data_IF_065972697895
#
_entry.id   IF_065972697895
#
_cell.length_a   1.000
_cell.length_b   1.000
_cell.length_c   1.000
_cell.angle_alpha   90.00
_cell.angle_beta   90.00
_cell.angle_gamma   90.00
#
_symmetry.space_group_name_H-M   'P 1'
#
loop_
_entity.id
_entity.type
_entity.pdbx_description
1 polymer ?
#
# COMPACT_ATOMS: atom_id res chain seq x y z
N UNK A 1 9.02 6.43 2.70
CA UNK A 1 9.41 5.01 2.87
C UNK A 1 9.53 4.98 4.14
N UNK A 2 8.84 4.39 5.35
CA UNK A 2 9.56 4.02 7.18
C UNK A 2 10.55 3.07 6.95
N UNK A 3 10.79 2.52 6.35
CA UNK A 3 11.45 0.71 6.18
C UNK A 3 12.03 1.11 5.09
N UNK A 4 13.73 0.20 4.70
CA UNK A 4 14.69 0.01 4.22
C UNK A 4 14.87 -1.26 4.68
N UNK A 5 16.05 -1.59 3.72
CA UNK A 5 17.36 -2.98 4.23
C UNK A 5 18.41 -2.19 3.80
N UNK A 6 19.37 -2.54 5.26
CA UNK A 6 21.03 -2.83 5.15
C UNK A 6 21.23 -3.52 4.09
N UNK A 7 22.62 -2.67 3.73
CA UNK A 7 23.24 -3.43 2.88
C UNK A 7 23.77 -5.15 3.30
N UNK A 8 23.64 -5.26 4.81
CA UNK A 8 24.29 -6.64 5.39
C UNK A 8 23.10 -7.05 5.06
N UNK A 9 21.93 -7.23 4.64
CA UNK A 9 20.72 -8.03 5.00
C UNK A 9 19.76 -7.36 5.65
N UNK A 10 19.54 -6.87 6.73
CA UNK A 10 19.15 -6.40 7.94
C UNK A 10 18.17 -5.45 7.68
N UNK A 11 16.90 -5.07 7.95
CA UNK A 11 15.68 -4.49 7.65
C UNK A 11 15.74 -3.25 8.90
N UNK A 12 15.66 -1.67 8.34
CA UNK A 12 16.09 -0.71 9.03
C UNK A 12 14.68 0.03 9.03
N UNK A 13 14.16 0.12 9.79
CA UNK A 13 12.71 1.24 10.47
C UNK A 13 13.25 2.86 10.98
N UNK A 14 12.67 3.91 10.56
CA UNK A 14 12.70 5.09 10.79
C UNK A 14 12.49 5.70 12.11
N UNK A 15 12.42 4.54 13.10
CA UNK A 15 12.24 4.89 14.48
C UNK A 15 12.93 3.79 15.57
N UNK A 16 13.46 3.21 14.43
CA UNK A 16 13.87 1.85 15.20
C UNK A 16 15.71 1.87 15.80
N UNK A 17 16.24 3.05 15.13
CA UNK A 17 17.70 3.57 15.57
C UNK A 17 18.29 4.89 15.70
N UNK A 18 18.94 4.93 15.94
CA UNK A 18 19.28 6.34 16.20
C UNK A 18 19.67 7.35 15.00
N UNK A 19 19.23 8.46 15.11
CA UNK A 19 19.36 9.55 13.96
C UNK A 19 20.66 9.66 13.37
N UNK A 20 21.28 9.57 14.36
CA UNK A 20 23.26 9.65 13.51
C UNK A 20 23.89 8.66 12.93
N UNK A 21 22.97 7.56 12.97
CA UNK A 21 23.59 6.22 12.77
C UNK A 21 22.42 6.01 11.38
N UNK A 22 21.27 6.40 11.62
CA UNK A 22 20.62 6.13 10.10
C UNK A 22 21.00 7.57 9.05
N UNK A 23 21.36 8.26 9.42
CA UNK A 23 22.30 9.71 8.81
C UNK A 23 23.62 9.18 8.16
N UNK A 24 24.30 8.46 8.59
CA UNK A 24 25.58 7.48 8.43
C UNK A 24 25.18 6.92 7.37
N UNK A 25 24.11 6.03 7.65
CA UNK A 25 24.26 4.83 6.93
C UNK A 25 23.33 5.35 5.34
N UNK A 26 22.77 6.48 5.14
CA UNK A 26 22.34 7.33 4.16
C UNK A 26 23.11 7.23 3.13
N UNK A 27 22.10 6.67 1.90
CA UNK A 27 23.18 6.68 0.75
C UNK A 27 24.00 5.46 0.41
N UNK A 28 24.72 5.12 1.03
CA UNK A 28 25.71 4.72 1.42
C UNK A 28 25.22 2.56 1.68
N UNK A 29 24.91 2.33 3.00
CA UNK A 29 24.45 0.95 3.02
C UNK A 29 22.85 0.82 3.19
N UNK A 30 22.18 2.00 3.20
CA UNK A 30 20.58 1.72 2.81
C UNK A 30 20.04 1.31 1.63
N UNK A 31 19.34 0.64 1.25
CA UNK A 31 18.93 -0.03 0.36
C UNK A 31 17.14 0.27 0.36
N UNK A 32 16.22 0.69 -1.02
CA UNK A 32 15.39 0.31 -0.59
C UNK A 32 14.77 -0.90 -1.11
N UNK A 33 13.76 -1.64 -0.59
CA UNK A 33 12.98 -2.74 -0.78
C UNK A 33 12.26 -3.34 -1.60
N UNK A 34 11.84 -2.51 -2.61
CA UNK A 34 11.26 -2.72 -3.72
C UNK A 34 12.35 -2.59 -5.43
N UNK A 35 13.21 -1.37 -5.12
CA UNK A 35 13.72 -1.51 -6.57
C UNK A 35 15.40 -1.69 -6.61
N UNK A 36 15.44 -1.81 -4.80
CA UNK A 36 17.26 -1.78 -4.48
C UNK A 36 18.05 -0.82 -4.52
N UNK A 37 17.60 0.52 -4.88
CA UNK A 37 18.30 1.81 -5.12
C UNK A 37 18.11 2.75 -4.01
N UNK A 38 19.60 3.41 -4.10
CA UNK A 38 20.03 4.04 -2.50
C UNK A 38 19.22 4.57 -2.11
N UNK A 39 18.72 4.72 -0.79
CA UNK A 39 18.26 6.09 -0.02
C UNK A 39 18.64 6.35 1.38
N UNK A 40 18.04 8.06 1.17
CA UNK A 40 19.10 8.70 2.61
C UNK A 40 17.53 9.01 3.65
N UNK A 41 17.63 8.68 4.39
CA UNK A 41 17.25 9.45 5.89
C UNK A 41 17.07 10.54 5.53
N UNK A 42 15.76 11.01 6.04
CA UNK A 42 15.31 12.71 5.64
C UNK A 42 14.32 12.79 7.33
N UNK A 43 14.75 13.63 7.97
CA UNK A 43 14.33 14.17 9.21
C UNK A 43 14.63 15.19 9.59
N UNK A 44 13.72 16.50 10.00
CA UNK A 44 13.68 17.96 10.25
C UNK A 44 12.92 18.16 10.92
N UNK A 45 12.31 19.90 11.52
CA UNK A 45 11.28 20.39 12.51
C UNK A 45 10.02 20.34 11.81
N UNK A 46 9.63 19.93 10.70
CA UNK A 46 8.48 19.67 9.47
C UNK A 46 8.57 18.43 8.83
N UNK A 47 9.17 17.90 8.95
CA UNK A 47 9.53 16.53 8.09
C UNK A 47 9.86 15.77 9.00
N UNK A 48 8.39 14.74 8.70
CA UNK A 48 8.72 13.19 9.19
C UNK A 48 9.76 12.70 9.02
N UNK A 49 9.96 11.73 9.76
CA UNK A 49 11.42 10.72 10.06
C UNK A 49 10.95 9.96 8.44
N UNK A 50 11.45 9.65 7.30
CA UNK A 50 11.44 8.64 6.02
C UNK A 50 13.06 8.40 5.21
N UNK A 51 12.60 7.67 5.20
CA UNK A 51 13.95 6.92 3.69
C UNK A 51 13.58 7.75 2.81
N UNK A 52 13.88 8.17 1.57
CA UNK A 52 14.08 9.11 0.31
C UNK A 52 14.82 8.53 -0.81
N UNK A 53 14.44 8.29 -2.34
CA UNK A 53 15.71 7.76 -3.44
C UNK A 53 16.62 9.26 -3.19
N UNK A 54 17.78 8.79 -3.40
CA UNK A 54 19.13 9.66 -3.88
C UNK A 54 19.02 10.36 -5.46
N UNK A 55 18.37 9.22 -6.76
CA UNK A 55 17.95 9.67 -7.66
C UNK A 55 16.47 9.79 -7.97
N UNK A 56 15.76 10.32 -9.28
CA UNK A 56 14.95 9.62 -9.66
C UNK A 56 15.29 8.33 -10.26
N UNK A 57 15.32 6.87 -9.40
CA UNK A 57 15.15 5.90 -9.60
C UNK A 57 13.76 5.66 -10.29
N UNK A 58 13.01 4.99 -10.88
CA UNK A 58 11.98 4.30 -11.60
C UNK A 58 11.72 3.40 -10.32
N UNK A 59 11.18 3.99 -9.45
CA UNK A 59 11.09 3.66 -8.00
C UNK A 59 9.33 3.32 -8.28
N UNK A 60 8.92 2.02 -8.29
CA UNK A 60 7.60 2.19 -8.17
C UNK A 60 6.44 2.82 -6.96
N UNK A 61 7.87 2.89 -5.63
CA UNK A 61 7.49 3.86 -4.41
C UNK A 61 7.33 5.28 -5.01
N UNK A 62 6.31 5.77 -5.40
CA UNK A 62 5.67 6.77 -5.55
C UNK A 62 4.39 7.46 -5.25
N UNK A 63 3.47 6.47 -4.17
CA UNK A 63 2.35 7.11 -3.69
C UNK A 63 2.44 8.04 -1.97
N UNK A 64 1.86 9.25 -2.05
CA UNK A 64 2.48 9.93 -1.12
C UNK A 64 1.18 9.33 -0.14
N UNK A 65 1.74 8.90 0.94
CA UNK A 65 0.37 7.96 2.04
C UNK A 65 0.14 8.94 2.98
N UNK A 66 -1.08 9.05 2.68
CA UNK A 66 -2.44 10.20 2.97
C UNK A 66 -2.74 9.32 3.90
N UNK A 67 -3.17 10.62 5.09
CA UNK A 67 -4.05 10.26 6.06
C UNK A 67 -5.24 9.22 6.07
N UNK A 68 -6.28 8.74 4.24
CA UNK A 68 -7.32 8.13 3.97
C UNK A 68 -6.04 6.85 3.95
N UNK A 69 -5.20 6.75 2.83
CA UNK A 69 -4.06 5.55 2.67
C UNK A 69 -4.10 4.76 3.80
N UNK A 70 -3.26 5.46 4.85
CA UNK A 70 -2.99 5.07 6.00
C UNK A 70 -4.23 4.20 6.58
N UNK A 71 -5.22 4.95 7.20
CA UNK A 71 -6.10 4.76 7.70
C UNK A 71 -6.57 3.71 7.21
N UNK A 72 -6.90 3.43 5.62
CA UNK A 72 -8.17 2.94 4.56
C UNK A 72 -7.29 1.13 4.97
N UNK A 73 -6.29 1.28 4.94
CA UNK A 73 -5.08 0.15 4.77
C UNK A 73 -5.54 -0.79 6.53
N UNK A 74 -5.74 -0.21 7.44
CA UNK A 74 -5.70 -0.26 8.98
C UNK A 74 -7.06 -0.80 8.90
N UNK A 75 -7.96 -0.15 8.36
CA UNK A 75 -9.38 -0.83 8.44
C UNK A 75 -9.73 -1.43 7.73
N UNK A 76 -9.37 -1.79 6.37
CA UNK A 76 -9.31 -2.96 5.75
C UNK A 76 -8.60 -4.05 6.81
N UNK A 77 -7.43 -4.33 6.81
CA UNK A 77 -7.25 -5.48 7.67
C UNK A 77 -7.97 -5.63 8.85
N UNK A 78 -8.61 -4.68 9.69
CA UNK A 78 -8.95 -4.98 11.06
C UNK A 78 -10.48 -5.65 10.22
N UNK A 79 -10.90 -5.65 9.00
CA UNK A 79 -12.25 -5.64 8.48
C UNK A 79 -12.09 -7.27 8.24
N UNK A 80 -11.10 -7.91 7.61
CA UNK A 80 -10.89 -8.87 6.50
C UNK A 80 -10.74 -10.04 8.27
N UNK A 81 -9.63 -9.79 9.38
CA UNK A 81 -9.19 -10.13 10.38
C UNK A 81 -10.57 -10.83 11.36
N UNK A 82 -11.89 -9.34 11.22
CA UNK A 82 -12.81 -9.83 11.58
C UNK A 82 -14.08 -10.63 11.23
N UNK A 83 -13.73 -10.86 9.80
CA UNK A 83 -14.18 -11.47 9.40
C UNK A 83 -14.38 -13.27 8.84
N UNK A 84 -12.79 -13.15 8.69
CA UNK A 84 -11.57 -14.52 8.85
C UNK A 84 -10.54 -14.46 10.00
N UNK A 85 -11.28 -14.37 11.43
CA UNK A 85 -10.35 -14.78 12.51
C UNK A 85 -9.30 -15.76 12.37
N UNK A 86 -8.93 -16.75 11.59
CA UNK A 86 -8.25 -17.81 11.71
C UNK A 86 -7.18 -17.43 10.58
N UNK A 87 -7.58 -16.49 9.67
CA UNK A 87 -6.41 -16.04 8.69
C UNK A 87 -5.32 -14.74 9.36
N UNK A 88 -4.14 -15.05 8.64
CA UNK A 88 -3.29 -14.09 8.90
C UNK A 88 -3.04 -13.04 8.11
N UNK A 89 -3.49 -11.51 9.18
CA UNK A 89 -3.36 -10.37 8.07
C UNK A 89 -2.21 -9.60 8.30
N UNK A 90 -1.36 -9.06 7.39
CA UNK A 90 -0.62 -7.85 7.57
C UNK A 90 -0.88 -6.80 6.70
N UNK A 91 -0.20 -5.71 6.99
CA UNK A 91 -0.16 -4.46 6.58
C UNK A 91 1.46 -4.01 6.08
N UNK A 92 1.03 -3.90 4.56
CA UNK A 92 2.93 -2.88 4.10
C UNK A 92 3.08 -4.30 3.64
N UNK A 93 2.65 -5.40 3.52
CA UNK A 93 3.71 -6.86 3.56
C UNK A 93 4.15 -6.73 2.05
N UNK A 94 5.71 -7.21 2.18
CA UNK A 94 6.43 -7.56 1.10
C UNK A 94 5.74 -8.68 0.69
N UNK A 95 5.94 -9.18 -1.00
CA UNK A 95 5.23 -9.99 -1.65
C UNK A 95 6.72 -11.12 -1.59
N UNK A 96 6.81 -12.27 -1.76
CA UNK A 96 7.58 -13.80 -2.18
C UNK A 96 8.78 -13.16 -3.31
N UNK A 97 8.54 -12.73 -3.76
CA UNK A 97 9.66 -12.10 -4.97
C UNK A 97 10.26 -11.06 -4.76
N UNK A 98 10.09 -9.97 -3.02
CA UNK A 98 10.42 -8.73 -3.34
C UNK A 98 10.38 -7.45 -3.57
N UNK A 99 9.82 -7.50 -5.62
CA UNK A 99 9.38 -6.50 -5.78
C UNK A 99 8.49 -5.48 -5.55
N UNK A 100 7.70 -6.04 -4.78
CA UNK A 100 6.29 -5.53 -5.01
C UNK A 100 5.94 -6.05 -3.23
N UNK A 101 4.82 -4.62 -2.80
CA UNK A 101 4.47 -4.75 -1.41
C UNK A 101 3.03 -4.54 -1.52
N UNK A 102 1.89 -5.45 -1.01
CA UNK A 102 0.62 -5.30 -0.62
C UNK A 102 0.33 -4.50 0.26
N UNK A 103 -0.76 -3.60 0.32
CA UNK A 103 -1.13 -2.67 1.24
C UNK A 103 -1.93 -3.42 2.25
N UNK A 104 -2.54 -4.69 1.94
CA UNK A 104 -2.92 -5.42 3.12
C UNK A 104 -2.53 -7.36 2.35
N UNK A 105 -2.05 -7.78 2.94
CA UNK A 105 -2.07 -9.10 2.57
C UNK A 105 -2.58 -10.04 3.68
N UNK A 106 -3.29 -11.24 3.14
CA UNK A 106 -3.92 -12.12 4.24
C UNK A 106 -4.04 -13.74 3.60
N UNK A 107 -3.68 -14.60 4.19
CA UNK A 107 -2.98 -15.46 4.45
C UNK A 107 -3.91 -16.69 4.96
N UNK A 108 -4.35 -17.64 4.27
CA UNK A 108 -5.82 -18.21 4.53
C UNK A 108 -5.22 -19.51 4.80
N UNK A 109 -5.83 -20.25 5.71
CA UNK A 109 -5.21 -21.74 6.72
C UNK A 109 -4.97 -22.58 5.56
N UNK A 110 -5.72 -22.57 4.44
CA UNK A 110 -4.99 -23.69 3.13
C UNK A 110 -3.89 -22.42 2.32
N UNK A 111 -2.98 -22.11 2.84
CA UNK A 111 -2.22 -21.16 1.91
C UNK A 111 -2.05 -20.18 0.84
N UNK A 112 -3.85 -20.00 0.86
CA UNK A 112 -4.20 -19.02 -0.26
C UNK A 112 -3.69 -18.13 0.26
N UNK A 113 -3.51 -16.81 -0.91
CA UNK A 113 -3.14 -15.42 -0.63
C UNK A 113 -4.11 -14.27 -1.53
N UNK A 114 -4.67 -13.54 -0.48
CA UNK A 114 -5.62 -12.72 -1.04
C UNK A 114 -4.53 -11.19 -0.71
N UNK A 115 -4.16 -10.63 -1.69
CA UNK A 115 -3.31 -8.98 -2.02
C UNK A 115 -4.80 -8.21 -1.93
N UNK A 116 -4.74 -7.44 -1.04
CA UNK A 116 -5.90 -6.13 -1.42
C UNK A 116 -5.32 -4.89 -1.28
N UNK A 117 -5.33 -4.26 -2.43
CA UNK A 117 -4.88 -2.97 -2.81
C UNK A 117 -5.22 -1.96 -2.24
N UNK A 118 -5.38 -0.86 -1.84
CA UNK A 118 -6.12 0.31 -1.24
C UNK A 118 -5.23 1.72 -2.31
N UNK A 119 -5.78 1.68 -3.40
CA UNK A 119 -5.26 2.80 -4.10
C UNK A 119 -5.77 4.67 -3.99
N UNK A 120 -5.65 5.22 -3.71
CA UNK A 120 -5.98 6.65 -3.02
C UNK A 120 -5.45 7.52 -4.07
N UNK A 121 -4.31 7.27 -4.80
CA UNK A 121 -3.32 8.59 -5.74
C UNK A 121 -3.77 7.85 -7.30
N UNK A 122 -3.54 8.35 -7.91
CA UNK A 122 -3.26 8.27 -9.59
C UNK A 122 -2.14 7.65 -9.93
N UNK A 123 -2.39 6.31 -10.75
CA UNK A 123 -1.22 5.60 -10.93
C UNK A 123 -1.16 5.33 -12.22
N UNK A 124 0.23 5.03 -12.90
CA UNK A 124 0.35 5.01 -14.32
C UNK A 124 0.15 3.63 -14.80
N UNK A 125 -0.83 3.31 -15.75
CA UNK A 125 -1.48 2.02 -16.22
C UNK A 125 -0.69 0.89 -16.75
N UNK A 126 0.63 0.93 -16.90
CA UNK A 126 1.64 0.29 -17.10
C UNK A 126 2.61 -0.10 -15.68
N UNK A 127 2.30 1.01 -14.51
CA UNK A 127 2.62 0.32 -12.89
C UNK A 127 1.79 -0.73 -12.37
N UNK A 128 0.48 -0.25 -12.98
CA UNK A 128 -1.23 -1.14 -12.35
C UNK A 128 -0.74 -2.33 -12.99
N UNK A 129 -0.50 -2.57 -14.18
CA UNK A 129 -0.56 -3.82 -14.81
C UNK A 129 0.31 -4.47 -14.87
N UNK A 130 2.03 -3.95 -13.97
CA UNK A 130 3.02 -4.54 -13.36
C UNK A 130 2.59 -5.13 -12.24
N UNK A 131 2.25 -4.12 -11.13
CA UNK A 131 1.51 -5.57 -10.30
C UNK A 131 0.77 -5.78 -9.81
N UNK A 132 -0.79 -6.09 -11.09
CA UNK A 132 -1.53 -7.15 -11.02
C UNK A 132 -0.84 -7.87 -12.01
N UNK A 133 0.35 -8.52 -12.62
CA UNK A 133 0.52 -8.98 -13.38
C UNK A 133 1.37 -10.09 -12.12
N UNK A 134 2.60 -8.92 -11.11
CA UNK A 134 3.02 -9.32 -10.06
C UNK A 134 2.31 -10.94 -9.39
N UNK A 135 1.19 -10.17 -9.21
CA UNK A 135 0.55 -11.05 -8.02
C UNK A 135 -0.04 -11.97 -8.95
N UNK A 136 -0.19 -12.25 -10.09
CA UNK A 136 -1.31 -13.38 -10.88
C UNK A 136 0.20 -14.57 -11.03
N UNK A 137 1.53 -13.90 -11.01
CA UNK A 137 2.77 -14.66 -11.44
C UNK A 137 3.02 -15.60 -10.25
N UNK A 138 2.64 -14.90 -8.98
CA UNK A 138 2.92 -15.31 -7.62
C UNK A 138 1.52 -16.42 -7.04
N UNK A 139 0.82 -16.34 -7.73
CA UNK A 139 -0.39 -17.39 -7.30
C UNK A 139 -1.22 -16.74 -6.23
N UNK A 140 -1.04 -15.33 -6.34
CA UNK A 140 -1.84 -14.48 -5.20
C UNK A 140 -3.15 -14.03 -5.80
N UNK A 141 -3.98 -13.92 -5.07
CA UNK A 141 -5.54 -13.80 -5.70
C UNK A 141 -5.43 -11.83 -5.41
N UNK A 142 -6.49 -10.93 -5.88
CA UNK A 142 -5.99 -9.72 -5.66
C UNK A 142 -6.96 -9.13 -5.91
N UNK A 143 -8.29 -7.91 -4.60
CA UNK A 143 -8.64 -6.86 -4.83
C UNK A 143 -8.38 -5.74 -4.69
N UNK A 144 -8.24 -4.98 -5.44
CA UNK A 144 -8.27 -3.64 -5.53
C UNK A 144 -9.25 -2.68 -5.25
N UNK A 145 -8.92 -1.57 -4.26
CA UNK A 145 -10.27 -0.78 -3.81
C UNK A 145 -9.28 0.38 -4.24
N UNK A 146 -10.41 1.29 -4.31
CA UNK A 146 -10.03 2.93 -5.03
C UNK A 146 -10.90 3.78 -3.68
N UNK A 147 -9.87 4.83 -3.21
CA UNK A 147 -10.15 5.75 -2.23
C UNK A 147 -11.33 6.49 -2.86
N UNK A 148 -11.60 6.91 -1.20
CA UNK A 148 -12.77 7.91 -1.77
C UNK A 148 -12.59 9.23 -1.90
N UNK A 149 -11.38 9.98 -2.06
CA UNK A 149 -10.61 11.13 -2.22
C UNK A 149 -10.66 10.90 -4.09
N UNK A 150 -11.08 9.96 -4.77
CA UNK A 150 -11.01 10.26 -6.28
C UNK A 150 -12.40 10.28 -6.78
N UNK A 151 -13.68 10.41 -5.55
CA UNK A 151 -14.70 10.96 -6.05
C UNK A 151 -15.12 11.71 -5.71
N UNK A 152 -14.80 12.39 -4.11
CA UNK A 152 -14.94 13.65 -4.02
C UNK A 152 -14.78 14.63 -4.70
N UNK A 153 -15.90 15.66 -4.30
CA UNK A 153 -16.42 16.70 -5.10
C UNK A 153 -16.12 17.12 -6.52
N UNK A 154 -16.77 15.85 -7.40
CA UNK A 154 -16.88 15.59 -8.80
C UNK A 154 -18.06 15.25 -9.13
N UNK A 155 -18.94 16.62 -9.59
CA UNK A 155 -20.46 15.82 -9.84
C UNK A 155 -20.74 15.06 -10.87
N UNK A 156 -21.75 13.94 -10.76
CA UNK A 156 -22.16 12.70 -11.41
C UNK A 156 -21.67 13.05 -12.90
N UNK A 157 -22.19 14.05 -13.36
CA UNK A 157 -22.66 14.36 -14.79
C UNK A 157 -21.22 14.83 -15.82
N UNK A 158 -19.68 14.92 -14.68
CA UNK A 158 -18.97 15.02 -15.36
C UNK A 158 -17.79 14.21 -14.73
N UNK A 159 -18.17 13.11 -13.84
CA UNK A 159 -17.43 11.84 -13.76
C UNK A 159 -16.75 11.04 -14.65
N UNK A 160 -15.65 11.11 -14.96
CA UNK A 160 -14.74 10.44 -16.31
C UNK A 160 -13.81 9.23 -15.26
N UNK A 161 -13.79 7.88 -15.06
CA UNK A 161 -12.42 7.37 -14.88
C UNK A 161 -11.12 7.20 -15.54
N UNK A 162 -10.25 7.88 -14.85
CA UNK A 162 -8.90 7.50 -15.58
C UNK A 162 -9.07 5.98 -16.18
N UNK A 163 -8.06 5.69 -17.43
CA UNK A 163 -7.66 4.22 -17.10
C UNK A 163 -7.10 3.26 -16.47
N UNK A 164 -6.98 3.94 -15.42
CA UNK A 164 -6.27 2.62 -14.79
C UNK A 164 -7.40 2.32 -13.15
N UNK A 165 -8.56 3.44 -13.37
CA UNK A 165 -10.03 3.02 -12.61
C UNK A 165 -10.75 2.27 -13.21
N UNK A 166 -10.57 2.62 -14.43
CA UNK A 166 -11.65 1.82 -15.59
C UNK A 166 -11.18 0.36 -15.66
N UNK A 167 -9.72 -0.04 -16.00
CA UNK A 167 -8.86 -1.14 -15.98
C UNK A 167 -9.57 -2.20 -14.43
N UNK A 168 -9.23 -1.30 -13.20
CA UNK A 168 -10.04 -1.98 -11.96
C UNK A 168 -11.42 -2.56 -12.35
N UNK A 169 -12.29 -0.98 -12.85
CA UNK A 169 -13.91 -1.25 -13.07
C UNK A 169 -13.47 -3.05 -14.35
N UNK A 170 -12.90 -3.09 -15.36
CA UNK A 170 -13.37 -4.29 -16.07
C UNK A 170 -12.98 -5.52 -15.02
N UNK A 171 -11.86 -5.51 -14.47
CA UNK A 171 -11.54 -7.00 -13.70
C UNK A 171 -12.35 -7.14 -12.69
N UNK A 172 -13.00 -6.42 -12.34
CA UNK A 172 -13.71 -6.99 -10.85
C UNK A 172 -15.17 -7.07 -11.34
N UNK A 173 -16.29 -8.03 -11.67
CA UNK A 173 -17.60 -7.91 -12.07
C UNK A 173 -18.18 -6.45 -11.19
N UNK A 174 -19.40 -6.29 -11.88
CA UNK A 174 -20.31 -5.38 -11.67
C UNK A 174 -20.93 -5.28 -10.33
N UNK A 175 -19.78 -4.54 -9.10
CA UNK A 175 -20.65 -4.95 -7.40
C UNK A 175 -19.39 -4.66 -6.38
N UNK A 176 -18.48 -4.45 -6.88
CA UNK A 176 -16.98 -3.77 -6.22
C UNK A 176 -16.74 -2.48 -5.94
N UNK A 177 -17.89 -2.01 -6.84
CA UNK A 177 -17.56 -0.46 -6.75
C UNK A 177 -18.00 0.62 -5.75
N UNK A 178 -17.10 1.03 -5.17
CA UNK A 178 -17.25 2.31 -3.82
C UNK A 178 -17.84 1.72 -2.67
N UNK A 179 -16.94 1.69 -1.88
CA UNK A 179 -17.36 2.02 -0.10
C UNK A 179 -17.68 3.16 0.01
N UNK A 180 -18.36 3.77 -0.01
CA UNK A 180 -18.81 5.35 0.20
C UNK A 180 -18.13 5.47 2.06
N UNK A 181 -17.65 5.91 2.59
CA UNK A 181 -17.35 5.90 3.41
C UNK A 181 -17.93 5.79 4.58
N UNK A 182 -19.71 5.74 4.12
CA UNK A 182 -21.14 5.35 4.82
C UNK A 182 -21.38 4.00 4.72
N UNK A 183 -21.06 3.18 3.85
CA UNK A 183 -21.13 1.35 4.02
C UNK A 183 -20.08 0.60 4.45
N UNK A 184 -19.26 1.71 5.30
CA UNK A 184 -18.42 1.36 6.57
C UNK A 184 -19.39 0.96 7.55
N UNK A 185 -20.60 1.53 7.77
CA UNK A 185 -22.05 1.71 8.73
C UNK A 185 -22.95 0.32 8.48
N UNK A 186 -22.65 -0.57 7.67
CA UNK A 186 -23.76 -1.66 7.21
C UNK A 186 -23.39 -2.74 7.62
N UNK A 187 -22.39 -3.26 8.13
CA UNK A 187 -21.88 -4.39 8.98
C UNK A 187 -22.57 -4.40 10.34
N UNK A 188 -23.40 -5.28 10.95
CA UNK A 188 -24.56 -4.73 12.06
C UNK A 188 -23.37 -4.81 13.30
N UNK A 189 -22.98 -3.74 13.87
CA UNK A 189 -22.77 -3.34 14.95
C UNK A 189 -21.08 -3.44 15.97
N UNK A 190 -20.41 -2.22 14.71
CA UNK A 190 -19.43 -2.05 15.54
C UNK A 190 -18.14 -0.22 14.78
N UNK A 191 -18.72 0.70 15.94
CA UNK A 191 -17.88 1.46 15.27
C UNK A 191 -16.36 1.61 15.15
N UNK A 192 -15.96 1.37 14.01
CA UNK A 192 -14.45 1.41 13.67
C UNK A 192 -13.96 2.69 13.90
N UNK A 193 -12.92 2.92 14.43
CA UNK A 193 -12.37 4.39 14.92
C UNK A 193 -11.28 3.86 14.64
N UNK A 194 -10.08 5.05 13.76
CA UNK A 194 -8.59 4.81 13.42
C UNK A 194 -8.54 5.94 14.79
N UNK A 195 -7.37 5.40 15.55
CA UNK A 195 -6.88 6.29 17.00
C UNK A 195 -5.67 6.80 15.59
#
# INVERSE_FOLDING_TARGET
>A
MEKCQHTDGFFVGTNEYDESLLRRWSTKSLRCLLCHGPVKYRHGPKIKPHFAHVARAVCEYREPETHEHVCGKEVIKQWVSSLFPANNTTVEACVSNGNQRANVLTVFPDGQQLCIEFQCSPVPLEVLRKRMKGYEENGIAQLWIIGNSRFRGKPLNRFRLHAWEDVIRQRHKPGYYAVPAVAMLLLPGRRISCR
#
